data_IF_976404194685
#
_entry.id   IF_976404194685
#
_cell.length_a   1.000
_cell.length_b   1.000
_cell.length_c   1.000
_cell.angle_alpha   90.00
_cell.angle_beta   90.00
_cell.angle_gamma   90.00
#
_symmetry.space_group_name_H-M   'P 1'
#
loop_
_entity.id
_entity.type
_entity.pdbx_description
1 polymer ?
#
# COMPACT_ATOMS: atom_id res chain seq x y z
N UNK A 1 -9.97 -0.98 -19.58
CA UNK A 1 -9.91 -0.48 -17.97
C UNK A 1 -9.56 -2.61 -17.06
N UNK A 2 -8.42 -2.24 -16.31
CA UNK A 2 -7.66 -3.17 -15.94
C UNK A 2 -8.86 -3.29 -14.23
N UNK A 3 -8.99 -4.52 -14.08
CA UNK A 3 -9.37 -4.63 -12.27
C UNK A 3 -9.24 -3.88 -11.24
N UNK A 4 -7.92 -3.81 -11.72
CA UNK A 4 -7.01 -3.05 -10.46
C UNK A 4 -7.56 -1.81 -10.61
N UNK A 5 -7.99 -1.07 -11.65
CA UNK A 5 -8.12 0.27 -11.74
C UNK A 5 -9.52 0.53 -11.65
N UNK A 6 -10.13 -0.62 -11.69
CA UNK A 6 -11.60 -0.73 -11.39
C UNK A 6 -11.76 -0.50 -9.78
N UNK A 7 -11.00 -1.58 -8.86
CA UNK A 7 -11.28 -1.68 -7.84
C UNK A 7 -10.64 -0.25 -6.87
N UNK A 8 -9.93 0.05 -7.45
CA UNK A 8 -9.21 1.43 -7.14
C UNK A 8 -10.14 2.78 -7.51
N UNK A 9 -11.17 3.01 -8.33
CA UNK A 9 -11.81 3.75 -8.23
C UNK A 9 -12.83 3.22 -7.11
N UNK A 10 -13.45 2.37 -7.36
CA UNK A 10 -14.06 2.29 -6.03
C UNK A 10 -13.61 2.78 -4.68
N UNK A 11 -12.60 1.56 -4.46
CA UNK A 11 -12.45 2.32 -3.17
C UNK A 11 -12.00 3.94 -2.91
N UNK A 12 -11.57 5.13 -3.99
CA UNK A 12 -11.27 5.98 -4.12
C UNK A 12 -12.50 7.02 -3.60
N UNK A 13 -14.24 6.44 -4.06
CA UNK A 13 -15.12 6.77 -4.44
C UNK A 13 -15.67 6.88 -2.83
N UNK A 14 -15.25 5.62 -2.32
CA UNK A 14 -15.59 4.95 -0.84
C UNK A 14 -14.66 6.23 0.34
N UNK A 15 -13.42 7.10 0.06
CA UNK A 15 -12.95 7.40 0.91
C UNK A 15 -13.36 8.94 0.65
N UNK A 16 -14.21 9.10 -0.07
CA UNK A 16 -15.05 10.49 -0.07
C UNK A 16 -15.59 10.82 0.68
N UNK A 17 -15.98 10.06 1.07
CA UNK A 17 -17.51 9.58 2.60
C UNK A 17 -17.42 9.03 3.81
N UNK A 18 -15.94 8.27 4.05
CA UNK A 18 -15.17 7.41 4.90
C UNK A 18 -13.74 8.26 4.96
N UNK A 19 -13.77 8.52 6.46
CA UNK A 19 -12.19 9.37 6.72
C UNK A 19 -11.44 8.02 7.28
N UNK A 20 -10.58 7.11 6.36
CA UNK A 20 -9.60 6.24 7.08
C UNK A 20 -8.35 6.71 7.98
N UNK A 21 -8.27 6.26 8.73
CA UNK A 21 -7.14 6.20 9.84
C UNK A 21 -5.97 6.65 9.05
N UNK A 22 -5.37 6.11 7.81
CA UNK A 22 -4.52 5.94 7.42
C UNK A 22 -4.14 7.47 6.67
N UNK A 23 -5.52 8.22 6.10
CA UNK A 23 -5.19 9.66 5.24
C UNK A 23 -4.42 10.76 6.43
N UNK A 24 -4.23 10.52 7.34
CA UNK A 24 -3.89 10.96 8.47
C UNK A 24 -2.62 11.01 9.12
N UNK A 25 -2.08 10.00 8.49
CA UNK A 25 -0.83 8.75 9.09
C UNK A 25 0.27 8.77 8.56
N UNK A 26 1.13 9.98 8.10
CA UNK A 26 2.05 9.57 7.70
C UNK A 26 3.16 8.54 7.55
N UNK A 27 3.06 7.45 8.64
CA UNK A 27 3.60 6.46 8.66
C UNK A 27 2.86 5.14 7.78
N UNK A 28 2.03 5.42 7.03
CA UNK A 28 1.72 4.56 6.06
C UNK A 28 2.03 4.53 4.55
N UNK A 29 2.81 5.96 4.39
CA UNK A 29 3.48 5.98 3.36
C UNK A 29 5.40 6.10 3.71
N UNK A 30 5.87 6.19 5.17
CA UNK A 30 7.11 5.86 5.47
C UNK A 30 7.55 4.38 5.28
N UNK A 31 8.57 4.18 5.05
CA UNK A 31 9.77 3.32 4.06
C UNK A 31 10.14 2.26 5.48
N UNK A 32 10.83 3.34 6.22
CA UNK A 32 10.91 2.73 7.72
C UNK A 32 10.09 2.31 8.54
N UNK A 33 8.70 2.61 8.44
CA UNK A 33 8.12 1.95 9.71
C UNK A 33 7.58 0.38 9.99
N UNK A 34 7.37 0.16 10.95
CA UNK A 34 7.24 -1.06 11.54
C UNK A 34 5.52 -2.05 11.40
N UNK A 35 5.20 -2.93 10.43
CA UNK A 35 4.02 -3.00 10.30
C UNK A 35 3.17 -3.32 11.05
N UNK A 36 3.79 -3.89 12.66
CA UNK A 36 2.78 -4.28 13.58
C UNK A 36 2.07 -3.40 13.59
N UNK A 37 2.22 -2.41 14.53
CA UNK A 37 1.10 -1.58 14.89
C UNK A 37 0.26 -0.54 13.68
N UNK A 38 0.82 -0.34 12.49
CA UNK A 38 -0.06 -0.07 11.68
C UNK A 38 -1.10 -1.16 10.70
N UNK A 39 -0.54 -2.39 10.63
CA UNK A 39 -1.47 -3.29 10.28
C UNK A 39 -2.84 -3.43 11.38
N UNK A 40 -3.15 -3.17 13.09
CA UNK A 40 -3.68 -3.60 13.09
C UNK A 40 -4.89 -1.90 12.78
N UNK A 41 -4.52 -0.74 12.91
CA UNK A 41 -5.17 -0.07 12.06
C UNK A 41 -5.79 -0.19 11.09
N UNK A 42 -5.04 -0.93 10.00
CA UNK A 42 -5.88 -1.36 8.70
C UNK A 42 -6.83 -2.20 8.93
N UNK A 43 -6.82 -2.96 9.87
CA UNK A 43 -7.61 -4.04 9.97
C UNK A 43 -8.73 -3.81 10.50
N UNK A 44 -8.56 -2.64 11.71
CA UNK A 44 -9.59 -2.19 12.01
C UNK A 44 -10.37 -0.92 11.30
N UNK A 45 -9.90 -0.56 9.74
CA UNK A 45 -10.92 0.79 8.82
C UNK A 45 -11.81 -0.15 8.13
N UNK A 46 -12.87 0.62 7.93
CA UNK A 46 -14.21 0.01 7.23
C UNK A 46 -13.31 -0.46 6.14
N UNK A 47 -12.73 0.23 5.50
CA UNK A 47 -11.97 0.43 4.06
C UNK A 47 -11.32 -0.82 3.83
N UNK A 48 -10.97 -1.69 4.83
CA UNK A 48 -10.16 -2.67 4.90
C UNK A 48 -10.23 -4.00 3.60
N UNK A 49 -11.53 -4.26 3.39
CA UNK A 49 -11.96 -5.13 2.15
C UNK A 49 -11.71 -4.47 0.68
N UNK A 50 -11.70 -2.94 0.53
CA UNK A 50 -11.47 -2.57 -0.63
C UNK A 50 -9.56 -1.99 -1.04
N UNK A 51 -9.17 -2.08 0.17
CA UNK A 51 -7.99 -1.53 0.40
C UNK A 51 -7.42 -3.13 -0.36
N UNK A 52 -7.33 -4.21 0.18
CA UNK A 52 -7.62 -5.73 -0.13
C UNK A 52 -7.23 -5.99 -1.06
N UNK A 53 -8.69 -5.75 -2.06
CA UNK A 53 -8.70 -5.99 -3.28
C UNK A 53 -8.14 -5.41 -4.27
N UNK A 54 -7.71 -3.89 -4.35
CA UNK A 54 -6.78 -2.91 -5.07
C UNK A 54 -5.80 -3.70 -4.32
N UNK A 55 -4.81 -3.66 -3.49
CA UNK A 55 -3.72 -4.02 -3.29
C UNK A 55 -3.10 -5.31 -3.80
N UNK A 56 -4.14 -6.55 -3.87
CA UNK A 56 -3.83 -7.87 -4.70
C UNK A 56 -3.78 -7.92 -5.73
N UNK A 57 -4.97 -6.78 -6.21
CA UNK A 57 -4.59 -6.67 -8.30
C UNK A 57 -3.37 -5.87 -8.59
N UNK A 58 -3.47 -4.84 -8.28
CA UNK A 58 -2.55 -3.42 -8.88
C UNK A 58 -0.90 -3.90 -7.92
N UNK A 59 -1.17 -4.92 -6.33
CA UNK A 59 0.29 -4.93 -5.76
C UNK A 59 1.47 -3.48 -5.76
N UNK A 60 0.55 -2.34 -4.95
CA UNK A 60 1.34 -1.40 -5.07
C UNK A 60 2.99 -1.69 -4.93
N UNK A 61 3.75 -0.51 -5.34
CA UNK A 61 5.07 -0.29 -4.97
C UNK A 61 5.62 0.15 -4.36
N UNK A 62 4.62 0.78 -2.83
CA UNK A 62 5.08 1.34 -1.97
C UNK A 62 4.04 1.23 -0.79
N UNK A 63 4.44 1.61 0.37
CA UNK A 63 3.44 1.70 1.30
C UNK A 63 2.61 0.65 2.38
N UNK A 64 1.72 0.45 3.08
CA UNK A 64 0.99 -0.34 3.91
C UNK A 64 -0.16 0.03 3.57
N UNK A 65 -0.72 -1.72 2.91
CA UNK A 65 -2.14 -1.55 2.24
C UNK A 65 -2.69 -3.16 2.41
N UNK A 66 -4.01 -2.36 3.52
CA UNK A 66 -4.55 -3.88 4.27
C UNK A 66 -4.10 -4.25 5.23
N UNK A 67 -3.25 -3.71 5.92
CA UNK A 67 -2.38 -4.54 7.19
C UNK A 67 -0.98 -5.44 6.55
N UNK A 68 -0.90 -5.26 4.89
CA UNK A 68 -0.04 -5.65 4.18
C UNK A 68 1.10 -4.51 3.99
N UNK A 69 2.79 -4.77 4.02
CA UNK A 69 3.66 -4.16 3.28
C UNK A 69 4.30 -4.19 2.67
N UNK A 70 3.93 -3.79 1.19
CA UNK A 70 4.33 -3.39 0.04
C UNK A 70 5.69 -2.41 -0.09
N UNK A 71 6.85 -3.44 -0.48
CA UNK A 71 8.32 -2.78 -0.73
C UNK A 71 8.29 -3.11 -2.36
N UNK A 72 8.51 -2.13 -2.78
CA UNK A 72 9.11 -2.74 -4.30
C UNK A 72 10.46 -3.53 -3.82
N UNK A 73 10.92 -4.26 -4.28
CA UNK A 73 12.24 -5.29 -4.35
C UNK A 73 12.88 -4.79 -5.88
N UNK A 74 12.90 -3.50 -5.55
CA UNK A 74 14.54 -3.17 -6.60
C UNK A 74 15.16 -3.46 -6.13
N UNK A 75 15.65 -4.72 -6.14
CA UNK A 75 17.15 -5.21 -6.04
C UNK A 75 18.07 -4.36 -6.93
N UNK A 76 18.35 -3.38 -6.77
CA UNK A 76 19.58 -2.92 -7.55
C UNK A 76 20.57 -3.89 -7.88
N UNK A 77 20.70 -4.14 -9.01
CA UNK A 77 21.43 -4.96 -9.81
C UNK A 77 22.80 -4.08 -9.40
N UNK A 78 23.63 -3.79 -9.21
CA UNK A 78 24.59 -3.34 -8.76
C UNK A 78 25.92 -4.44 -9.08
N UNK A 79 25.32 -3.56 -10.69
CA UNK A 79 26.54 -4.01 -11.84
C UNK A 79 27.99 -3.00 -11.12
N UNK A 80 28.70 -4.51 -9.87
CA UNK A 80 30.30 -4.12 -10.02
C UNK A 80 31.18 -4.15 -11.06
N UNK A 81 31.20 -2.89 -11.67
CA UNK A 81 31.96 -3.05 -12.94
C UNK A 81 33.43 -2.82 -13.01
N UNK A 82 34.13 -4.17 -12.71
CA UNK A 82 35.73 -3.69 -12.57
C UNK A 82 36.29 -3.42 -13.67
N UNK A 83 36.98 -1.80 -13.58
CA UNK A 83 37.98 -1.45 -14.35
C UNK A 83 38.89 -2.18 -14.04
N UNK A 84 39.97 -2.56 -15.75
CA UNK A 84 40.99 -3.18 -15.49
C UNK A 84 41.45 -2.78 -17.07
#
# INVERSE_FOLDING_TARGET
MSRATEAFTRLQVAMLTTDPACQRDDRFTDDNQEIGALGAICRACPLYDLCATYAELDRPLGGIWAGKRYRNNNKSNTHHEKEN
#
